data_IF_126849663512
#
_entry.id   IF_126849663512
#
_cell.length_a   1.000
_cell.length_b   1.000
_cell.length_c   1.000
_cell.angle_alpha   90.00
_cell.angle_beta   90.00
_cell.angle_gamma   90.00
#
_symmetry.space_group_name_H-M   'P 1'
#
loop_
_entity.id
_entity.type
_entity.pdbx_description
1 polymer ?
#
# COMPACT_ATOMS: atom_id res chain seq x y z
N UNK A 1 1.66 -20.38 -65.59
CA UNK A 1 1.44 -19.22 -66.06
C UNK A 1 0.24 -18.88 -64.88
N UNK A 2 -0.90 -19.30 -65.43
CA UNK A 2 -2.47 -19.05 -65.20
C UNK A 2 -1.76 -18.86 -62.88
N UNK A 3 -1.83 -20.02 -62.40
CA UNK A 3 -1.54 -20.27 -60.81
C UNK A 3 -0.70 -19.42 -60.49
N UNK A 4 0.60 -19.03 -60.82
CA UNK A 4 1.11 -17.59 -60.53
C UNK A 4 0.27 -16.89 -60.33
N UNK A 5 0.15 -16.09 -61.32
CA UNK A 5 -0.74 -14.69 -61.18
C UNK A 5 -1.91 -14.70 -60.15
N UNK A 6 -3.11 -16.11 -60.23
CA UNK A 6 -3.66 -15.87 -59.44
C UNK A 6 -2.82 -15.75 -57.61
N UNK A 7 -1.86 -16.60 -57.68
CA UNK A 7 -1.49 -16.33 -56.05
C UNK A 7 -0.69 -14.96 -55.41
N UNK A 8 -0.89 -14.10 -56.72
CA UNK A 8 -0.18 -13.09 -56.80
C UNK A 8 -0.96 -11.91 -56.42
N UNK A 9 -2.56 -12.52 -56.78
CA UNK A 9 -3.70 -11.40 -56.64
C UNK A 9 -3.80 -11.81 -55.52
N UNK A 10 -4.44 -12.72 -54.89
CA UNK A 10 -4.54 -13.56 -53.90
C UNK A 10 -3.80 -12.31 -52.72
N UNK A 11 -2.39 -12.58 -52.61
CA UNK A 11 -1.61 -11.69 -51.46
C UNK A 11 -1.91 -10.29 -51.72
N UNK A 12 -2.04 -10.11 -52.95
CA UNK A 12 -1.79 -8.23 -52.78
C UNK A 12 -3.29 -7.52 -52.29
N UNK A 13 -4.25 -8.52 -51.96
CA UNK A 13 -6.08 -8.17 -51.43
C UNK A 13 -5.75 -8.41 -50.04
N UNK A 14 -4.59 -9.04 -49.44
CA UNK A 14 -4.16 -9.07 -48.04
C UNK A 14 -3.36 -7.83 -47.46
N UNK A 15 -2.76 -7.18 -48.36
CA UNK A 15 -2.16 -6.02 -48.33
C UNK A 15 -3.03 -4.78 -48.17
N UNK A 16 -4.38 -4.56 -47.96
CA UNK A 16 -5.05 -3.78 -48.74
C UNK A 16 -5.90 -3.13 -47.03
N UNK A 17 -5.98 -4.45 -46.39
CA UNK A 17 -6.85 -4.39 -45.15
C UNK A 17 -6.37 -3.65 -43.81
N UNK A 18 -5.19 -3.06 -44.03
CA UNK A 18 -5.27 -2.20 -42.93
C UNK A 18 -4.98 -0.95 -43.43
N UNK A 19 -5.52 0.04 -44.19
CA UNK A 19 -5.78 1.60 -44.13
C UNK A 19 -7.08 1.43 -43.52
N UNK A 20 -7.66 0.93 -42.44
CA UNK A 20 -8.76 2.13 -41.67
C UNK A 20 -8.15 2.83 -41.36
N UNK A 21 -8.53 4.30 -42.40
CA UNK A 21 -8.74 5.75 -42.22
C UNK A 21 -9.24 6.08 -40.32
N UNK A 22 -8.66 6.07 -39.56
CA UNK A 22 -9.35 6.77 -38.53
C UNK A 22 -10.15 7.47 -38.78
N UNK A 23 -11.16 7.36 -38.59
CA UNK A 23 -12.23 7.93 -38.58
C UNK A 23 -12.42 9.07 -37.36
N UNK A 24 -11.73 10.35 -37.63
CA UNK A 24 -11.91 10.94 -36.68
C UNK A 24 -13.32 11.18 -36.19
N UNK A 25 -13.90 10.19 -34.95
CA UNK A 25 -14.65 10.59 -34.61
C UNK A 25 -14.91 11.80 -33.50
N UNK A 26 -15.20 12.92 -34.49
CA UNK A 26 -16.03 14.32 -34.38
C UNK A 26 -16.96 13.90 -33.46
N UNK A 27 -16.77 13.04 -32.25
CA UNK A 27 -17.77 13.59 -30.99
C UNK A 27 -17.40 14.57 -30.74
N UNK A 28 -18.14 15.15 -29.36
CA UNK A 28 -17.99 16.29 -28.48
C UNK A 28 -16.56 15.54 -27.90
N UNK A 29 -15.75 16.53 -28.09
CA UNK A 29 -14.34 16.73 -27.45
C UNK A 29 -14.13 16.42 -26.01
N UNK A 30 -13.65 15.14 -25.88
CA UNK A 30 -13.87 14.57 -24.06
C UNK A 30 -13.04 16.05 -23.59
N UNK A 31 -13.36 15.90 -22.64
CA UNK A 31 -12.38 16.72 -21.65
C UNK A 31 -11.67 16.31 -21.11
N UNK A 32 -10.74 15.55 -21.02
CA UNK A 32 -10.11 14.89 -20.03
C UNK A 32 -9.62 15.20 -18.88
N UNK A 33 -9.35 16.67 -18.69
CA UNK A 33 -8.70 17.76 -17.97
C UNK A 33 -9.62 17.94 -16.47
N UNK A 34 -10.80 18.10 -17.34
CA UNK A 34 -12.21 18.09 -16.51
C UNK A 34 -12.50 16.98 -15.88
N UNK A 35 -12.41 15.74 -16.50
CA UNK A 35 -12.39 14.46 -15.70
C UNK A 35 -11.28 13.92 -14.38
N UNK A 36 -10.27 14.30 -15.16
CA UNK A 36 -9.03 14.30 -13.82
C UNK A 36 -9.43 15.14 -13.24
N UNK A 37 -9.15 16.25 -12.90
CA UNK A 37 -9.74 17.01 -12.02
C UNK A 37 -10.53 16.93 -11.06
N UNK A 38 -11.66 16.38 -11.57
CA UNK A 38 -12.74 15.54 -10.65
C UNK A 38 -12.36 14.42 -9.80
N UNK A 39 -12.14 13.73 -10.52
CA UNK A 39 -11.70 12.19 -10.31
C UNK A 39 -10.69 12.49 -9.01
N UNK A 40 -9.95 13.59 -9.11
CA UNK A 40 -8.90 13.93 -8.27
C UNK A 40 -9.37 14.93 -6.70
N UNK A 41 -10.11 15.71 -7.34
CA UNK A 41 -11.02 16.60 -6.29
C UNK A 41 -12.13 15.73 -5.46
N UNK A 42 -12.68 14.48 -6.20
CA UNK A 42 -13.95 14.06 -5.51
C UNK A 42 -13.47 12.50 -4.85
N UNK A 43 -12.32 12.09 -5.65
CA UNK A 43 -12.28 10.54 -5.48
C UNK A 43 -11.00 10.35 -4.53
N UNK A 44 -9.81 11.12 -5.09
CA UNK A 44 -8.34 10.48 -4.47
C UNK A 44 -7.88 11.65 -3.47
N UNK A 45 -7.98 12.65 -3.56
CA UNK A 45 -8.18 13.79 -2.55
C UNK A 45 -8.76 13.54 -1.14
N UNK A 46 -10.36 12.90 -1.31
CA UNK A 46 -10.90 12.69 0.37
C UNK A 46 -10.27 11.53 0.91
N UNK A 47 -10.07 10.54 -0.27
CA UNK A 47 -9.41 9.65 0.45
C UNK A 47 -8.06 9.42 1.12
N UNK A 48 -6.94 10.05 0.38
CA UNK A 48 -5.34 10.49 1.13
C UNK A 48 -5.93 10.91 2.16
N UNK A 49 -6.41 12.10 2.21
CA UNK A 49 -6.72 13.22 3.30
C UNK A 49 -7.20 11.69 4.56
N UNK A 50 -8.47 11.06 4.32
CA UNK A 50 -9.27 10.00 4.94
C UNK A 50 -7.99 9.30 5.49
N UNK A 51 -7.09 8.36 4.84
CA UNK A 51 -6.26 7.78 5.34
C UNK A 51 -4.59 8.42 6.05
N UNK A 52 -4.93 9.69 5.73
CA UNK A 52 -3.43 10.22 6.54
C UNK A 52 -4.21 10.62 7.94
N UNK A 53 -5.41 10.89 8.21
CA UNK A 53 -6.07 11.16 9.52
C UNK A 53 -6.14 10.00 10.69
N UNK A 54 -6.35 8.70 9.50
CA UNK A 54 -6.28 7.14 10.59
C UNK A 54 -4.83 7.09 10.93
N UNK A 55 -4.13 7.16 10.49
CA UNK A 55 -2.43 6.91 10.73
C UNK A 55 -2.26 7.96 11.78
N UNK A 56 -2.46 9.60 11.43
CA UNK A 56 -2.58 10.04 12.78
C UNK A 56 -3.11 9.78 13.67
N UNK A 57 -4.00 9.14 14.07
CA UNK A 57 -5.13 8.84 15.27
C UNK A 57 -4.37 7.42 15.70
N UNK A 58 -3.76 6.33 15.21
CA UNK A 58 -2.90 5.31 15.24
C UNK A 58 -2.11 5.74 15.88
N UNK A 59 -0.98 6.55 15.18
CA UNK A 59 0.08 7.33 16.29
C UNK A 59 0.09 7.59 17.56
N UNK A 60 -1.21 8.81 17.91
CA UNK A 60 -1.58 8.93 18.87
C UNK A 60 -1.98 7.75 19.59
N UNK A 61 -2.50 7.07 19.20
CA UNK A 61 -2.63 5.82 20.27
C UNK A 61 -1.61 4.73 20.85
N UNK A 62 -0.69 4.85 19.56
CA UNK A 62 0.50 3.98 19.67
C UNK A 62 1.49 4.69 20.86
N UNK A 63 1.60 6.10 21.03
CA UNK A 63 2.50 6.67 21.25
C UNK A 63 1.44 6.81 23.17
N UNK A 64 0.33 6.49 23.55
CA UNK A 64 -0.79 6.41 24.21
C UNK A 64 -0.54 4.93 25.09
N UNK A 65 -0.31 4.08 24.10
CA UNK A 65 0.25 2.45 24.69
C UNK A 65 1.33 2.50 25.03
N UNK A 66 2.43 3.13 24.85
CA UNK A 66 3.54 3.07 24.66
C UNK A 66 4.24 3.57 26.17
N UNK A 67 3.39 4.37 26.50
CA UNK A 67 3.57 4.88 28.12
C UNK A 67 2.54 4.50 29.08
N UNK A 68 1.04 4.13 28.79
CA UNK A 68 0.31 3.15 29.41
C UNK A 68 0.57 1.55 29.75
N UNK A 69 1.00 0.76 28.60
CA UNK A 69 1.36 -0.73 28.52
C UNK A 69 -0.05 -1.81 29.36
N UNK A 70 -1.10 -1.40 29.27
CA UNK A 70 -2.09 -1.66 29.77
C UNK A 70 -2.99 -2.23 28.73
N UNK A 71 -4.17 -3.01 28.72
CA UNK A 71 -5.16 -3.57 28.09
C UNK A 71 -6.01 -2.95 27.45
N UNK A 72 -6.37 -1.14 28.03
CA UNK A 72 -7.06 -0.87 27.66
C UNK A 72 -6.41 0.49 26.26
N UNK A 73 -5.70 0.71 26.67
CA UNK A 73 -4.40 1.05 25.45
C UNK A 73 -4.28 0.77 24.34
N UNK A 74 -3.97 -0.60 24.65
CA UNK A 74 -3.85 -2.12 23.79
C UNK A 74 -4.86 -2.31 22.55
N UNK A 75 -5.80 -2.18 23.29
CA UNK A 75 -7.45 -2.12 22.76
C UNK A 75 -7.90 -1.13 21.66
N UNK A 76 -7.42 -0.02 22.16
CA UNK A 76 -7.24 1.34 21.31
C UNK A 76 -6.78 1.36 20.32
N UNK A 77 -4.83 1.19 20.50
CA UNK A 77 -4.50 1.17 19.31
C UNK A 77 -4.96 -0.05 18.25
N UNK A 78 -5.45 -0.76 19.16
CA UNK A 78 -5.85 -2.04 17.83
C UNK A 78 -7.11 -1.49 16.97
N UNK A 79 -7.45 -1.31 17.46
CA UNK A 79 -9.09 -0.20 16.84
C UNK A 79 -8.43 0.73 15.99
N UNK A 80 -7.61 1.53 15.89
CA UNK A 80 -6.78 2.88 15.21
C UNK A 80 -5.92 2.07 14.05
N UNK A 81 -5.68 0.88 14.46
CA UNK A 81 -4.65 -0.24 13.47
C UNK A 81 -5.64 -0.38 12.72
N UNK A 82 -6.84 -1.06 12.95
CA UNK A 82 -7.59 -1.59 12.09
C UNK A 82 -8.39 -0.50 11.34
N UNK A 83 -8.54 0.96 11.74
CA UNK A 83 -9.91 1.91 10.78
C UNK A 83 -8.16 2.27 9.62
N UNK A 84 -7.13 2.46 10.02
CA UNK A 84 -6.36 2.63 9.02
C UNK A 84 -5.63 2.29 8.27
N UNK A 85 -5.86 0.63 8.40
CA UNK A 85 -5.24 -0.82 7.61
C UNK A 85 -6.44 -0.83 6.75
N UNK A 86 -7.96 -0.30 6.74
CA UNK A 86 -9.01 -0.37 5.89
C UNK A 86 -9.00 1.37 4.99
N UNK A 87 -8.06 2.39 5.48
CA UNK A 87 -8.58 3.76 4.95
C UNK A 87 -7.29 3.25 3.70
N UNK A 88 -5.90 2.57 4.03
CA UNK A 88 -4.91 1.80 3.16
C UNK A 88 -5.64 1.41 2.04
N UNK A 89 -6.82 0.27 2.27
CA UNK A 89 -6.72 -0.46 1.50
C UNK A 89 -7.72 0.36 0.33
N UNK A 90 -8.34 1.75 0.24
CA UNK A 90 -9.04 2.59 -0.49
C UNK A 90 -7.95 3.25 -1.14
N UNK A 91 -6.51 3.12 -0.22
CA UNK A 91 -5.66 4.40 -1.70
C UNK A 91 -4.70 3.42 -1.94
N UNK A 92 -4.46 2.06 -1.69
CA UNK A 92 -3.29 1.17 -1.85
C UNK A 92 -3.11 1.28 -3.54
N UNK A 93 -4.11 0.98 -4.33
CA UNK A 93 -3.84 1.50 -5.58
C UNK A 93 -3.36 2.93 -6.24
N UNK A 94 -3.42 3.81 -5.60
CA UNK A 94 -2.74 5.35 -5.62
C UNK A 94 -1.75 5.09 -5.52
N UNK A 95 -0.84 4.78 -6.50
CA UNK A 95 0.80 4.56 -6.43
C UNK A 95 1.32 5.13 -7.79
N UNK A 96 1.04 6.82 -7.31
CA UNK A 96 1.80 7.77 -8.57
C UNK A 96 2.71 8.68 -7.78
N UNK A 97 3.16 9.60 -8.83
CA UNK A 97 4.41 10.43 -7.91
C UNK A 97 4.84 10.19 -7.36
N UNK A 98 5.37 10.52 -5.97
CA UNK A 98 6.60 10.79 -4.88
C UNK A 98 6.03 9.04 -4.19
N UNK A 99 5.04 8.63 -4.55
CA UNK A 99 4.56 7.43 -3.69
C UNK A 99 5.12 5.74 -4.65
N UNK A 100 4.93 6.42 -6.17
CA UNK A 100 5.86 5.22 -6.66
C UNK A 100 7.40 5.61 -6.84
N UNK A 101 7.56 6.91 -6.64
CA UNK A 101 8.78 7.33 -6.57
C UNK A 101 10.12 6.62 -5.48
N UNK A 102 9.24 6.24 -4.58
CA UNK A 102 9.60 5.68 -3.26
C UNK A 102 9.33 4.37 -2.99
N UNK A 103 8.68 3.64 -3.62
CA UNK A 103 8.19 2.24 -3.74
C UNK A 103 7.53 2.04 -2.25
N UNK A 104 6.24 3.13 -2.22
CA UNK A 104 6.04 3.29 -1.22
C UNK A 104 4.69 2.41 -0.47
N UNK A 105 4.24 1.37 -1.60
CA UNK A 105 3.65 0.25 -1.45
C UNK A 105 4.30 -1.27 -0.96
N UNK A 106 5.51 -1.18 -1.60
CA UNK A 106 6.39 -2.28 -0.45
C UNK A 106 6.72 -1.89 0.40
N UNK A 107 6.86 -0.74 0.94
CA UNK A 107 6.72 -0.57 2.25
C UNK A 107 5.59 -0.92 3.91
N UNK A 108 4.52 -0.82 2.92
CA UNK A 108 3.37 -0.29 3.58
C UNK A 108 2.44 -1.94 4.03
N UNK A 109 2.51 -2.72 3.19
CA UNK A 109 1.94 -4.02 3.15
C UNK A 109 2.35 -5.17 2.29
N UNK A 110 3.74 -5.58 2.99
CA UNK A 110 4.22 -6.49 2.18
C UNK A 110 3.99 -8.39 3.28
N UNK A 111 3.63 -9.04 2.65
CA UNK A 111 3.50 -10.19 3.26
C UNK A 111 3.62 -11.45 3.11
N UNK A 112 4.22 -12.39 3.66
CA UNK A 112 4.35 -12.43 5.26
C UNK A 112 4.97 -11.69 5.51
N UNK A 113 4.92 -11.00 7.41
CA UNK A 113 5.66 -10.44 7.73
C UNK A 113 6.52 -11.38 8.50
N UNK A 114 8.12 -10.93 8.00
CA UNK A 114 9.52 -11.67 8.50
C UNK A 114 9.86 -11.11 9.94
N UNK A 115 9.58 -12.07 10.87
CA UNK A 115 9.34 -12.13 12.28
C UNK A 115 11.06 -12.16 12.51
N UNK A 116 12.22 -13.10 11.88
CA UNK A 116 13.08 -12.94 12.10
C UNK A 116 14.13 -11.95 11.82
N UNK A 117 13.68 -10.88 10.81
CA UNK A 117 13.88 -9.75 10.90
C UNK A 117 13.38 -8.80 12.08
N UNK A 118 12.04 -8.79 11.96
CA UNK A 118 11.80 -8.04 13.37
C UNK A 118 12.00 -8.02 14.52
N UNK A 119 12.63 -9.18 14.82
CA UNK A 119 12.95 -9.41 16.09
C UNK A 119 14.46 -9.06 16.34
N UNK A 120 15.82 -9.50 14.95
CA UNK A 120 16.63 -8.84 14.61
C UNK A 120 16.66 -7.21 14.87
N UNK A 121 15.83 -6.55 14.61
CA UNK A 121 15.79 -5.36 14.53
C UNK A 121 15.51 -4.52 15.90
N UNK A 122 14.64 -5.17 16.30
CA UNK A 122 14.35 -4.77 17.70
C UNK A 122 15.32 -5.29 18.64
N UNK A 123 16.10 -6.52 18.58
CA UNK A 123 17.36 -6.27 19.58
C UNK A 123 18.23 -6.16 19.58
N UNK A 124 18.39 -5.30 17.60
CA UNK A 124 19.93 -4.38 18.09
C UNK A 124 19.61 -2.89 18.53
N UNK A 125 18.29 -2.47 18.28
CA UNK A 125 18.08 -0.99 18.42
C UNK A 125 18.40 -0.15 17.12
N UNK A 126 18.73 -0.54 16.13
CA UNK A 126 19.20 -0.47 15.12
C UNK A 126 19.02 -0.76 13.75
N UNK A 127 17.96 -0.15 13.03
CA UNK A 127 17.54 -0.29 11.54
C UNK A 127 16.90 0.77 10.34
N UNK A 128 16.95 0.85 9.45
CA UNK A 128 17.05 0.95 8.33
C UNK A 128 15.67 1.22 7.48
N UNK A 129 14.57 1.47 7.84
CA UNK A 129 13.04 1.50 6.56
C UNK A 129 13.43 1.78 5.36
N UNK A 130 14.87 2.52 5.14
CA UNK A 130 15.20 2.15 3.09
C UNK A 130 15.62 1.23 2.96
N UNK A 131 15.87 0.36 3.75
CA UNK A 131 16.69 -0.55 3.27
C UNK A 131 16.07 -1.20 2.92
N UNK A 132 15.92 -2.23 1.73
CA UNK A 132 14.37 -3.03 0.89
C UNK A 132 14.92 -4.26 1.96
N UNK A 133 15.74 -4.77 2.53
CA UNK A 133 15.31 -5.90 3.32
C UNK A 133 14.73 -6.28 4.52
N UNK A 134 14.60 -4.56 5.22
CA UNK A 134 13.61 -4.16 6.07
C UNK A 134 11.82 -4.17 5.55
N UNK A 135 11.65 -4.57 4.00
CA UNK A 135 9.93 -4.22 3.36
C UNK A 135 9.52 -5.07 4.52
N UNK A 136 9.39 -6.05 4.51
CA UNK A 136 8.59 -7.37 5.26
C UNK A 136 8.73 -7.48 7.08
N UNK A 137 9.40 -6.43 7.20
CA UNK A 137 9.82 -5.61 8.79
C UNK A 137 8.77 -4.65 8.95
N UNK A 138 8.50 -3.74 8.33
CA UNK A 138 7.27 -2.72 8.63
C UNK A 138 5.74 -2.82 7.76
N UNK A 139 5.44 -1.92 8.08
CA UNK A 139 4.01 -1.42 7.58
C UNK A 139 3.34 -2.53 8.31
N UNK A 140 2.01 -2.43 7.70
CA UNK A 140 0.59 -3.29 8.36
C UNK A 140 1.22 -4.37 8.82
N UNK A 141 1.36 -5.49 7.80
CA UNK A 141 1.34 -6.84 8.45
C UNK A 141 2.41 -6.72 9.96
N UNK A 142 4.02 -5.74 9.80
CA UNK A 142 4.12 -6.15 10.60
C UNK A 142 3.37 -5.29 12.18
N UNK A 143 2.75 -3.96 12.09
CA UNK A 143 2.44 -3.93 13.65
C UNK A 143 1.25 -5.05 13.53
N UNK A 144 0.76 -5.29 12.32
CA UNK A 144 -0.63 -6.63 13.27
C UNK A 144 0.60 -7.61 13.71
N UNK A 145 1.12 -8.07 13.60
CA UNK A 145 2.42 -8.93 13.98
C UNK A 145 2.73 -8.32 15.70
N UNK A 146 3.11 -7.22 15.87
CA UNK A 146 3.39 -6.27 17.23
C UNK A 146 2.64 -6.34 18.35
N UNK A 147 1.20 -6.55 17.23
CA UNK A 147 -0.08 -5.94 18.02
C UNK A 147 -1.25 -7.07 18.50
N UNK A 148 -0.93 -8.30 17.65
CA UNK A 148 -1.54 -9.41 17.94
C UNK A 148 -0.21 -10.98 17.97
N UNK A 149 0.79 -10.90 17.65
CA UNK A 149 1.29 -11.95 17.59
C UNK A 149 2.81 -12.00 18.25
N UNK A 150 2.90 -11.08 19.15
CA UNK A 150 4.24 -11.71 20.14
C UNK A 150 3.89 -12.20 21.14
N UNK A 151 2.76 -12.74 21.45
CA UNK A 151 2.16 -14.07 22.66
C UNK A 151 0.85 -14.26 22.33
N UNK A 152 1.03 -15.32 23.14
CA UNK A 152 -1.10 -15.89 23.10
C UNK A 152 -1.81 -15.37 24.12
N UNK A 153 -1.60 -14.48 24.92
CA UNK A 153 -2.50 -14.06 25.12
C UNK A 153 -2.13 -11.82 24.87
N UNK A 154 -3.35 -11.36 25.67
CA UNK A 154 -2.82 -10.11 25.67
C UNK A 154 -2.39 -9.63 27.30
N UNK A 155 -2.48 -10.22 28.25
CA UNK A 155 -1.40 -9.88 29.06
C UNK A 155 0.14 -10.64 29.03
N UNK A 156 0.47 -11.36 28.36
CA UNK A 156 1.56 -11.76 27.74
C UNK A 156 2.30 -10.44 26.60
N UNK A 157 1.37 -10.29 25.85
CA UNK A 157 1.81 -9.48 24.88
C UNK A 157 2.27 -8.07 25.24
N UNK A 158 1.43 -7.57 26.63
CA UNK A 158 1.74 -6.34 27.44
C UNK A 158 2.97 -6.28 27.63
N UNK A 159 3.22 -7.66 28.52
CA UNK A 159 4.33 -7.87 29.47
C UNK A 159 5.75 -7.98 28.80
N UNK A 160 5.13 -8.16 27.64
CA UNK A 160 6.93 -7.96 26.24
C UNK A 160 7.04 -6.79 26.46
N UNK A 161 6.27 -5.75 26.02
CA UNK A 161 6.57 -4.41 26.09
C UNK A 161 7.12 -3.74 27.26
N UNK A 162 6.23 -4.29 28.67
CA UNK A 162 7.00 -3.79 29.71
C UNK A 162 8.27 -3.98 30.35
N UNK A 163 9.03 -5.05 29.49
CA UNK A 163 9.95 -5.97 29.85
C UNK A 163 10.90 -5.44 29.22
N UNK A 164 10.58 -4.71 27.74
CA UNK A 164 11.96 -4.36 27.01
C UNK A 164 11.49 -3.20 25.96
N UNK A 165 11.44 -1.72 26.28
CA UNK A 165 11.05 -0.95 25.33
C UNK A 165 11.97 -0.48 24.28
N UNK A 166 12.68 -1.57 24.13
CA UNK A 166 12.71 -1.48 22.42
C UNK A 166 11.66 -2.23 21.80
N UNK A 167 10.73 -2.96 21.83
CA UNK A 167 9.20 -3.02 21.44
C UNK A 167 8.51 -2.07 20.98
N UNK A 168 8.47 -1.59 21.87
CA UNK A 168 7.49 0.09 21.93
C UNK A 168 8.34 0.95 20.94
N UNK A 169 9.61 1.21 20.50
CA UNK A 169 10.20 1.79 20.33
C UNK A 169 10.15 1.64 18.49
N UNK A 170 10.19 0.22 18.27
CA UNK A 170 10.34 -0.40 16.89
C UNK A 170 8.54 -0.41 16.69
N UNK A 171 7.33 -0.34 17.26
CA UNK A 171 5.78 0.12 17.58
C UNK A 171 5.57 1.18 16.51
#
# INVERSE_FOLDING_TARGET
MKKATLTFLLILTTIISCNEASEEISGPSYDRGTLLNNWYIYSIQPRLSEFKSKIDMMEVASNEFKIKKDNASLNILREKYVDAHMAWQRVEMINIGKAEEIYYNSKMNVYPVNVARVTANISSGTYDFNNANNNAAQGFPTIDYMLYGLDESDEKIIEVYANDDNYANYL
#
